data_IF_478831062587
#
_entry.id   IF_478831062587
#
_cell.length_a   1.000
_cell.length_b   1.000
_cell.length_c   1.000
_cell.angle_alpha   90.00
_cell.angle_beta   90.00
_cell.angle_gamma   90.00
#
_symmetry.space_group_name_H-M   'P 1'
#
loop_
_entity.id
_entity.type
_entity.pdbx_description
1 polymer ?
#
# COMPACT_ATOMS: atom_id res chain seq x y z
N UNK A 1 17.37 2.77 -12.60
CA UNK A 1 17.56 2.58 -11.38
C UNK A 1 16.50 2.42 -10.43
N UNK A 2 16.45 1.59 -9.88
CA UNK A 2 15.57 0.29 -8.68
C UNK A 2 15.21 1.02 -7.87
N UNK A 3 14.16 1.37 -7.59
CA UNK A 3 13.21 2.22 -6.29
C UNK A 3 12.70 1.23 -5.48
N UNK A 4 12.44 -0.25 -5.73
CA UNK A 4 12.36 -1.31 -4.38
C UNK A 4 13.69 -1.34 -3.54
N UNK A 5 15.23 -1.06 -4.09
CA UNK A 5 16.35 -1.16 -3.54
C UNK A 5 16.26 -0.67 -1.98
N UNK A 6 15.23 0.36 -1.64
CA UNK A 6 15.14 0.87 -0.73
C UNK A 6 14.11 0.64 0.32
N UNK A 7 13.63 -0.31 0.10
CA UNK A 7 12.15 -0.33 1.35
C UNK A 7 12.21 -1.21 2.15
N UNK A 8 13.93 -1.88 2.21
CA UNK A 8 14.19 -2.71 3.38
C UNK A 8 14.67 -1.62 4.57
N UNK A 9 14.69 -0.39 3.61
CA UNK A 9 15.38 0.62 4.89
C UNK A 9 14.07 1.74 5.54
N UNK A 10 13.34 1.69 4.61
CA UNK A 10 12.05 2.25 5.17
C UNK A 10 11.34 1.33 6.25
N UNK A 11 11.45 -0.12 5.90
CA UNK A 11 10.97 -1.16 6.89
C UNK A 11 11.49 -1.10 8.10
N UNK A 12 13.14 -0.81 8.07
CA UNK A 12 13.64 -0.66 9.62
C UNK A 12 12.76 0.29 10.67
N UNK A 13 11.84 1.15 10.13
CA UNK A 13 11.20 1.95 11.39
C UNK A 13 10.02 0.98 12.04
N UNK A 14 10.08 -0.55 11.78
CA UNK A 14 9.20 -1.43 12.21
C UNK A 14 9.93 -2.06 13.90
N UNK A 15 8.83 -2.05 15.09
CA UNK A 15 9.73 -2.54 15.53
C UNK A 15 8.87 -3.59 16.56
N UNK A 16 8.50 -4.41 16.56
CA UNK A 16 7.07 -5.15 17.93
C UNK A 16 5.85 -4.73 17.75
N UNK A 17 5.45 -5.00 15.98
CA UNK A 17 4.34 -4.42 15.24
C UNK A 17 4.37 -2.79 15.51
N UNK A 18 5.04 -1.85 15.72
CA UNK A 18 4.75 -0.79 15.58
C UNK A 18 5.97 0.27 14.42
N UNK A 19 5.02 1.10 14.15
CA UNK A 19 6.14 1.73 13.11
C UNK A 19 6.52 3.05 13.85
N UNK A 20 7.82 3.26 13.50
CA UNK A 20 8.62 4.37 14.21
C UNK A 20 9.65 5.22 13.40
N UNK A 21 9.49 6.18 12.75
CA UNK A 21 10.51 6.53 11.57
C UNK A 21 11.96 7.19 12.09
N UNK A 22 11.68 7.42 13.69
CA UNK A 22 12.90 8.00 14.14
C UNK A 22 14.10 7.10 14.32
N UNK A 23 13.57 5.93 14.01
CA UNK A 23 14.71 5.09 14.24
C UNK A 23 15.40 4.78 12.76
N UNK A 24 14.58 5.29 11.82
CA UNK A 24 15.49 5.34 10.72
C UNK A 24 16.44 6.35 10.55
N UNK A 25 17.68 5.84 10.33
CA UNK A 25 18.80 6.47 10.71
C UNK A 25 19.19 8.02 9.53
N UNK A 26 19.45 8.84 10.47
CA UNK A 26 19.64 10.53 10.21
C UNK A 26 20.40 11.20 9.13
N UNK A 27 21.39 10.17 8.74
CA UNK A 27 22.04 10.24 7.43
C UNK A 27 21.89 9.31 6.44
N UNK A 28 20.53 8.79 6.44
CA UNK A 28 20.27 7.82 5.77
C UNK A 28 18.70 8.05 5.22
N UNK A 29 18.19 9.10 5.48
CA UNK A 29 17.17 9.50 4.16
C UNK A 29 17.78 9.22 3.17
N UNK A 30 18.13 8.35 2.34
CA UNK A 30 18.90 8.16 1.16
C UNK A 30 18.08 9.05 -0.42
N UNK A 31 16.37 9.57 -0.25
CA UNK A 31 15.62 9.77 -1.05
C UNK A 31 15.42 10.69 -0.46
N UNK A 32 15.31 12.14 0.44
CA UNK A 32 14.68 12.96 1.26
C UNK A 32 13.60 13.01 1.68
N UNK A 33 12.89 13.97 1.97
CA UNK A 33 11.02 13.77 2.52
C UNK A 33 10.22 12.74 1.11
N UNK A 34 10.53 13.03 -0.17
CA UNK A 34 9.38 13.01 -0.52
C UNK A 34 9.77 11.16 -0.95
N UNK A 35 10.80 10.36 -0.91
CA UNK A 35 10.82 8.93 -0.35
C UNK A 35 10.39 8.57 0.54
N UNK A 36 10.66 9.17 1.82
CA UNK A 36 10.41 9.17 3.07
C UNK A 36 8.76 8.90 2.93
N UNK A 37 7.91 10.22 2.06
CA UNK A 37 6.84 9.96 2.13
C UNK A 37 6.02 9.04 1.29
N UNK A 38 7.04 8.82 0.08
CA UNK A 38 6.40 7.53 -0.83
C UNK A 38 6.44 6.11 0.31
N UNK A 39 7.46 6.09 0.54
CA UNK A 39 7.98 4.49 1.16
C UNK A 39 7.36 4.42 2.67
N UNK A 40 7.68 5.57 3.75
CA UNK A 40 7.25 5.09 4.73
C UNK A 40 6.24 5.87 5.56
N UNK A 41 5.98 6.46 5.12
CA UNK A 41 4.77 7.26 5.46
C UNK A 41 3.21 6.27 5.67
N UNK A 42 3.22 5.77 4.33
CA UNK A 42 2.07 4.75 4.32
C UNK A 42 2.17 3.47 5.45
N UNK A 43 3.55 3.55 5.93
CA UNK A 43 3.61 2.69 6.93
C UNK A 43 3.10 2.91 8.34
N UNK A 44 2.54 4.09 8.69
CA UNK A 44 1.54 4.79 10.15
C UNK A 44 0.17 4.75 9.73
N UNK A 45 0.02 3.28 9.41
CA UNK A 45 -1.56 3.13 9.47
C UNK A 45 -2.02 2.89 10.73
N UNK A 46 -1.42 3.10 11.81
CA UNK A 46 -1.69 2.74 13.50
C UNK A 46 -1.25 4.19 14.19
N UNK A 47 -1.44 4.63 15.79
CA UNK A 47 -1.01 5.31 16.21
C UNK A 47 -2.08 6.09 16.93
N UNK A 48 -1.75 7.11 17.42
CA UNK A 48 -2.66 8.25 18.21
C UNK A 48 -2.29 9.58 17.82
N UNK A 49 -3.58 10.54 18.76
CA UNK A 49 -3.38 11.95 18.26
C UNK A 49 -2.03 12.60 18.54
N UNK A 50 -0.97 12.24 19.48
CA UNK A 50 0.26 12.66 18.90
C UNK A 50 0.98 12.46 17.29
N UNK A 51 0.98 11.14 17.45
CA UNK A 51 1.71 10.70 15.75
C UNK A 51 0.45 11.47 14.83
N UNK A 52 -0.36 11.60 15.00
CA UNK A 52 -0.87 12.43 13.81
C UNK A 52 -1.08 13.84 13.85
N UNK A 53 -0.50 14.71 14.95
CA UNK A 53 -0.37 15.92 15.38
C UNK A 53 0.62 16.04 14.71
N UNK A 54 2.06 14.98 14.86
CA UNK A 54 3.55 15.31 13.89
C UNK A 54 3.29 14.95 12.47
N UNK A 55 2.61 14.23 12.20
CA UNK A 55 2.46 14.19 10.43
C UNK A 55 1.66 15.43 9.91
N UNK A 56 0.96 15.95 10.73
CA UNK A 56 -0.23 17.50 10.19
C UNK A 56 1.12 18.34 10.57
N UNK A 57 1.62 18.05 10.90
CA UNK A 57 3.40 19.57 11.05
C UNK A 57 3.99 19.05 10.44
N UNK A 58 4.65 17.68 10.24
CA UNK A 58 6.10 17.56 9.48
C UNK A 58 5.61 17.23 7.76
N UNK A 59 4.57 16.68 7.52
CA UNK A 59 3.88 16.09 6.01
C UNK A 59 2.78 16.85 5.81
N UNK A 60 2.44 18.61 5.80
CA UNK A 60 1.13 18.95 5.19
C UNK A 60 1.01 18.93 3.89
N UNK A 61 1.90 19.48 3.05
CA UNK A 61 1.52 19.25 1.35
C UNK A 61 1.57 17.78 0.84
N UNK A 62 1.97 16.93 1.83
CA UNK A 62 1.76 15.72 1.02
C UNK A 62 0.60 15.17 0.40
N UNK A 63 -0.17 14.32 -0.61
CA UNK A 63 -1.54 14.05 -0.75
C UNK A 63 -1.69 12.75 0.07
N UNK A 64 -0.78 11.93 0.16
CA UNK A 64 -1.25 10.74 1.50
C UNK A 64 -1.38 11.13 2.93
N UNK A 65 -0.29 12.08 3.37
CA UNK A 65 -0.55 12.77 4.63
C UNK A 65 -1.97 12.57 5.39
N UNK A 66 -3.47 13.15 4.96
CA UNK A 66 -4.55 12.90 4.80
C UNK A 66 -4.97 11.62 5.10
N UNK A 67 -4.72 10.92 4.19
CA UNK A 67 -5.24 9.14 4.22
C UNK A 67 -4.66 8.80 5.51
N UNK A 68 -3.31 8.81 5.62
CA UNK A 68 -2.74 8.21 7.00
C UNK A 68 -3.73 8.57 8.25
N UNK A 69 -3.86 9.64 8.29
CA UNK A 69 -4.44 10.03 9.38
C UNK A 69 -5.62 9.79 9.33
N UNK A 70 -6.63 9.92 8.65
CA UNK A 70 -7.97 8.82 8.50
C UNK A 70 -7.82 7.80 8.42
N UNK A 71 -6.60 6.70 8.66
CA UNK A 71 -6.19 5.41 8.71
C UNK A 71 -6.51 5.45 10.60
N UNK A 72 -5.49 6.08 10.54
CA UNK A 72 -5.14 5.84 12.38
C UNK A 72 -6.64 6.31 13.12
N UNK A 73 -7.09 7.31 12.47
CA UNK A 73 -9.08 8.13 13.24
C UNK A 73 -9.52 6.21 13.11
N UNK A 74 -9.60 5.83 12.15
CA UNK A 74 -10.26 4.04 12.02
C UNK A 74 -9.98 3.40 13.14
N UNK A 75 -8.72 3.84 13.18
CA UNK A 75 -8.29 2.79 14.81
C UNK A 75 -8.58 3.16 15.96
N UNK A 76 -8.31 4.55 16.16
CA UNK A 76 -8.14 5.44 17.59
C UNK A 76 -8.63 6.87 16.87
N UNK A 77 -9.77 6.88 17.76
CA UNK A 77 -10.67 8.06 17.50
C UNK A 77 -9.94 9.58 17.73
N UNK A 78 -9.47 10.18 16.30
CA UNK A 78 -8.35 11.77 16.89
C UNK A 78 -9.55 12.57 17.18
N UNK A 79 -9.11 13.73 17.58
CA UNK A 79 -9.74 14.92 17.83
C UNK A 79 -10.97 15.59 16.89
N UNK A 80 -11.01 16.79 16.82
CA UNK A 80 -11.91 17.55 15.81
C UNK A 80 -11.02 18.20 14.84
N UNK A 81 -9.83 18.50 15.76
CA UNK A 81 -9.16 19.33 15.22
C UNK A 81 -8.44 18.52 14.00
N UNK A 82 -8.01 17.58 14.30
CA UNK A 82 -7.36 16.24 13.73
C UNK A 82 -8.34 16.16 11.78
N UNK A 83 -9.62 16.10 12.24
CA UNK A 83 -10.52 15.67 11.49
C UNK A 83 -10.73 16.93 10.41
N UNK A 84 -11.31 17.89 11.40
CA UNK A 84 -11.21 19.24 10.19
C UNK A 84 -9.92 19.46 9.27
N UNK A 85 -8.84 19.02 9.90
CA UNK A 85 -7.61 19.03 9.18
C UNK A 85 -7.46 18.53 7.93
N UNK A 86 -7.98 17.09 8.10
CA UNK A 86 -8.01 16.00 6.92
C UNK A 86 -9.15 16.65 6.17
N UNK A 87 -10.21 16.58 6.31
CA UNK A 87 -11.83 17.23 5.55
C UNK A 87 -10.94 19.03 4.53
N UNK A 88 -10.32 19.39 5.52
CA UNK A 88 -9.37 20.59 4.39
C UNK A 88 -8.35 20.33 3.42
N UNK A 89 -7.57 19.39 3.73
CA UNK A 89 -7.10 18.74 3.07
C UNK A 89 -7.41 17.91 1.83
N UNK A 90 -8.42 17.29 2.13
CA UNK A 90 -9.57 17.03 0.99
C UNK A 90 -10.09 17.76 -0.49
N UNK A 91 -10.65 18.91 0.71
CA UNK A 91 -11.19 19.62 0.18
C UNK A 91 -10.06 20.49 -1.06
N UNK A 92 -8.81 20.95 -0.61
CA UNK A 92 -7.47 21.17 -1.35
C UNK A 92 -7.62 19.90 -2.80
N UNK A 93 -7.17 19.25 -2.51
CA UNK A 93 -7.34 17.85 -3.46
C UNK A 93 -8.11 17.98 -4.29
N UNK A 94 -9.54 18.03 -4.21
CA UNK A 94 -10.58 18.15 -4.80
C UNK A 94 -10.30 19.57 -6.12
N UNK A 95 -10.07 20.39 -5.60
CA UNK A 95 -9.44 21.82 -6.58
C UNK A 95 -8.12 21.43 -7.41
N UNK A 96 -7.64 20.82 -6.71
CA UNK A 96 -5.92 20.38 -7.78
C UNK A 96 -6.64 19.20 -8.56
N UNK A 97 -7.35 18.53 -8.85
CA UNK A 97 -8.63 17.27 -9.76
C UNK A 97 -9.33 18.24 -10.80
N UNK A 98 -9.23 19.51 -10.59
CA UNK A 98 -9.91 20.27 -11.35
C UNK A 98 -8.61 20.80 -12.40
N UNK A 99 -7.30 20.86 -11.93
CA UNK A 99 -6.68 21.94 -12.53
C UNK A 99 -6.76 20.91 -14.19
N UNK A 100 -6.14 21.34 -15.12
CA UNK A 100 -6.08 20.69 -16.59
C UNK A 100 -4.47 19.50 -16.24
N UNK A 101 -3.79 19.99 -15.34
CA UNK A 101 -2.40 19.58 -15.39
C UNK A 101 -2.52 18.22 -14.91
N UNK A 102 -3.50 18.13 -13.91
CA UNK A 102 -3.44 17.15 -12.94
C UNK A 102 -4.10 15.76 -13.67
N UNK A 103 -3.58 14.32 -13.15
CA UNK A 103 -4.04 13.40 -13.63
C UNK A 103 -5.43 12.99 -13.80
N UNK A 104 -5.83 13.39 -12.73
CA UNK A 104 -7.54 13.12 -12.73
C UNK A 104 -8.17 13.85 -13.08
N UNK A 105 -8.00 15.07 -13.61
CA UNK A 105 -8.47 15.81 -14.70
C UNK A 105 -8.84 15.00 -16.17
N UNK A 106 -7.80 14.26 -16.60
CA UNK A 106 -7.74 13.91 -17.75
C UNK A 106 -9.05 12.00 -17.87
N UNK A 107 -9.06 11.85 -16.46
CA UNK A 107 -9.77 10.46 -16.10
C UNK A 107 -10.99 10.53 -15.43
N UNK A 108 -11.53 12.08 -15.12
CA UNK A 108 -12.43 11.88 -14.05
C UNK A 108 -14.11 12.37 -15.20
N UNK A 109 -13.63 11.29 -16.46
CA UNK A 109 -15.06 11.70 -17.16
C UNK A 109 -15.28 9.87 -17.47
N UNK A 110 -14.15 9.74 -17.40
CA UNK A 110 -14.43 7.97 -17.60
C UNK A 110 -14.39 6.85 -15.98
N UNK A 111 -14.27 8.19 -14.76
CA UNK A 111 -14.84 7.53 -13.48
C UNK A 111 -15.60 8.83 -12.91
N UNK A 112 -16.51 9.05 -13.37
CA UNK A 112 -17.42 10.16 -12.64
C UNK A 112 -18.12 9.91 -11.76
N UNK A 113 -18.10 8.96 -10.64
CA UNK A 113 -18.46 8.32 -9.50
C UNK A 113 -17.32 8.35 -8.68
N UNK A 114 -16.33 7.80 -9.24
CA UNK A 114 -15.40 8.28 -8.32
C UNK A 114 -14.61 9.60 -8.35
N UNK A 115 -14.75 10.43 -8.92
CA UNK A 115 -14.47 11.97 -9.57
C UNK A 115 -15.43 12.95 -8.30
N UNK A 116 -17.11 12.27 -8.18
CA UNK A 116 -17.97 13.00 -7.50
C UNK A 116 -17.54 12.42 -6.17
N UNK A 117 -16.96 11.23 -5.71
CA UNK A 117 -16.66 10.96 -4.54
C UNK A 117 -15.78 11.27 -3.85
N UNK A 118 -14.40 11.40 -4.57
CA UNK A 118 -13.06 12.11 -4.41
C UNK A 118 -12.98 13.52 -4.54
N UNK A 119 -14.53 14.22 -4.59
CA UNK A 119 -14.84 15.78 -4.47
C UNK A 119 -15.17 16.00 -3.31
N UNK A 120 -16.54 15.11 -2.77
CA UNK A 120 -17.67 15.02 -1.82
C UNK A 120 -16.91 14.78 -0.37
N UNK A 121 -16.63 13.18 -0.26
CA UNK A 121 -16.08 12.85 0.74
C UNK A 121 -15.23 13.03 1.75
N UNK A 122 -15.75 13.07 2.76
CA UNK A 122 -14.83 13.93 4.06
C UNK A 122 -15.09 12.92 5.21
N UNK A 123 -14.28 13.15 6.09
CA UNK A 123 -14.22 12.06 7.03
C UNK A 123 -15.27 11.51 7.82
N UNK A 124 -16.42 12.36 7.91
CA UNK A 124 -18.11 12.33 8.72
C UNK A 124 -18.91 11.75 7.47
N UNK A 125 -18.68 12.28 7.00
CA UNK A 125 -19.50 11.38 5.33
C UNK A 125 -19.07 10.47 4.46
N UNK A 126 -18.07 9.68 4.42
CA UNK A 126 -17.08 8.48 3.56
C UNK A 126 -18.02 7.32 3.17
N UNK A 127 -18.49 7.06 4.42
CA UNK A 127 -19.87 5.95 4.37
C UNK A 127 -21.20 6.04 3.75
N UNK A 128 -21.61 7.24 4.10
CA UNK A 128 -23.26 7.49 2.96
C UNK A 128 -22.63 7.71 1.93
N UNK A 129 -21.90 8.31 1.13
CA UNK A 129 -21.54 8.10 -0.71
C UNK A 129 -21.20 6.69 -0.84
N UNK A 130 -21.10 5.77 -0.44
CA UNK A 130 -20.69 4.51 -1.00
C UNK A 130 -22.16 4.20 -1.36
N UNK A 131 -21.89 3.16 -2.65
CA UNK A 131 -22.82 2.76 -3.30
C UNK A 131 -22.03 1.72 -4.11
N UNK A 132 -22.80 0.56 -4.50
CA UNK A 132 -22.37 -0.66 -5.13
C UNK A 132 -21.76 0.12 -6.52
N UNK A 133 -22.36 0.62 -7.57
CA UNK A 133 -22.12 1.83 -8.92
C UNK A 133 -20.84 2.39 -8.41
N UNK A 134 -20.02 2.72 -7.07
CA UNK A 134 -19.26 3.75 -7.03
C UNK A 134 -17.82 2.06 -6.46
N UNK A 135 -18.42 1.40 -5.90
CA UNK A 135 -17.18 0.11 -5.91
C UNK A 135 -17.51 -0.58 -6.90
N UNK A 136 -18.28 -0.61 -8.09
CA UNK A 136 -17.59 -1.27 -9.49
C UNK A 136 -17.04 -0.25 -10.09
N UNK A 137 -17.00 1.07 -10.07
CA UNK A 137 -16.37 1.69 -10.50
C UNK A 137 -14.40 2.06 -9.77
N UNK A 138 -14.82 1.98 -8.86
CA UNK A 138 -12.87 1.65 -7.92
C UNK A 138 -12.30 0.22 -8.58
N UNK A 139 -12.88 -0.98 -8.49
CA UNK A 139 -12.18 -2.27 -9.01
C UNK A 139 -11.94 -1.85 -10.62
N UNK A 140 -12.85 -0.85 -11.71
CA UNK A 140 -12.68 -0.92 -12.56
C UNK A 140 -11.46 0.21 -12.88
N UNK A 141 -11.89 1.20 -12.19
CA UNK A 141 -9.87 1.75 -12.15
C UNK A 141 -9.08 1.61 -11.66
N UNK A 142 -9.25 0.31 -10.34
CA UNK A 142 -7.69 -0.35 -10.30
C UNK A 142 -7.53 -1.51 -11.37
N UNK A 143 -8.34 -2.37 -11.43
CA UNK A 143 -8.02 -3.05 -12.94
C UNK A 143 -7.23 -2.22 -14.19
N UNK A 144 -8.09 -1.15 -14.69
CA UNK A 144 -7.12 -0.18 -15.62
C UNK A 144 -5.94 0.38 -15.45
N UNK A 145 -5.49 0.82 -13.85
CA UNK A 145 -3.92 0.73 -13.75
C UNK A 145 -3.33 -0.29 -14.66
N UNK A 146 -3.91 -1.51 -14.26
CA UNK A 146 -3.27 -2.56 -14.58
C UNK A 146 -3.06 -3.81 -15.79
N UNK A 147 -4.20 -3.06 -16.73
CA UNK A 147 -4.98 -3.61 -17.37
C UNK A 147 -3.76 -4.07 -18.78
N UNK A 148 -2.58 -3.15 -18.75
CA UNK A 148 -1.48 -3.58 -19.58
C UNK A 148 -0.33 -4.94 -19.53
N UNK A 149 -0.59 -5.70 -18.95
CA UNK A 149 0.64 -6.72 -18.29
C UNK A 149 0.41 -7.36 -19.57
N UNK A 150 2.16 -7.91 -19.63
CA UNK A 150 2.65 -9.06 -20.06
C UNK A 150 2.38 -10.15 -19.64
N UNK A 151 2.59 -11.41 -20.17
CA UNK A 151 2.85 -12.42 -19.21
C UNK A 151 4.44 -13.24 -19.07
N UNK A 152 4.66 -13.26 -17.75
CA UNK A 152 6.54 -13.54 -17.80
C UNK A 152 6.00 -15.04 -16.88
N UNK A 153 6.42 -16.16 -17.50
CA UNK A 153 6.21 -17.39 -16.55
C UNK A 153 7.80 -17.47 -15.96
N UNK A 154 7.39 -17.29 -14.63
CA UNK A 154 8.62 -17.31 -13.32
C UNK A 154 8.82 -19.11 -13.15
N UNK A 155 9.73 -19.36 -13.16
CA UNK A 155 9.29 -20.78 -12.16
C UNK A 155 9.86 -20.53 -10.70
N UNK A 156 8.58 -21.23 -10.09
CA UNK A 156 8.54 -21.13 -8.73
C UNK A 156 9.31 -22.47 -8.06
N UNK A 157 10.25 -21.50 -7.36
CA UNK A 157 10.96 -22.58 -6.31
C UNK A 157 10.40 -23.11 -5.21
N UNK A 158 10.00 -24.22 -4.90
CA UNK A 158 11.53 -25.30 -4.77
C UNK A 158 11.33 -26.47 -5.79
N UNK A 159 9.71 -26.35 -6.32
CA UNK A 159 9.68 -27.87 -7.07
C UNK A 159 9.30 -27.45 -8.69
N UNK A 160 10.12 -26.82 -9.09
CA UNK A 160 9.51 -26.46 -10.66
C UNK A 160 8.27 -26.24 -11.20
N UNK A 161 7.50 -25.76 -9.98
CA UNK A 161 6.29 -25.47 -10.36
C UNK A 161 6.02 -23.85 -11.08
N UNK A 162 5.56 -23.90 -12.87
CA UNK A 162 5.41 -22.94 -13.03
C UNK A 162 4.45 -21.90 -12.70
N UNK A 163 4.56 -20.84 -12.08
CA UNK A 163 3.82 -19.33 -11.95
C UNK A 163 3.60 -18.65 -13.38
N UNK A 164 2.56 -18.33 -13.51
CA UNK A 164 2.41 -17.13 -14.30
C UNK A 164 2.11 -15.99 -13.58
N UNK A 165 3.28 -15.38 -13.54
CA UNK A 165 3.17 -14.17 -13.36
C UNK A 165 2.87 -13.03 -14.19
N UNK A 166 1.69 -12.01 -13.91
CA UNK A 166 1.27 -10.84 -15.18
C UNK A 166 2.66 -9.80 -14.47
N UNK A 167 3.48 -9.84 -15.52
CA UNK A 167 4.06 -8.48 -15.46
C UNK A 167 4.08 -7.31 -16.78
N UNK A 168 4.01 -5.74 -15.99
CA UNK A 168 3.42 -5.03 -16.65
C UNK A 168 4.87 -4.42 -17.37
N UNK A 169 4.85 -3.67 -18.31
CA UNK A 169 5.95 -2.98 -19.18
C UNK A 169 6.32 -1.55 -18.62
N UNK A 170 7.49 -1.62 -18.31
CA UNK A 170 8.87 -0.43 -17.31
C UNK A 170 7.53 1.11 -17.47
N UNK A 171 6.66 1.52 -18.39
CA UNK A 171 6.53 2.93 -18.65
C UNK A 171 5.38 3.71 -18.44
N UNK A 172 4.55 2.76 -17.87
CA UNK A 172 3.03 3.58 -17.70
C UNK A 172 2.36 3.47 -15.69
N UNK A 173 2.82 2.66 -15.19
CA UNK A 173 2.15 2.55 -13.52
C UNK A 173 2.79 3.48 -12.52
N UNK A 174 4.09 3.85 -12.80
CA UNK A 174 5.03 4.26 -12.05
C UNK A 174 4.34 5.69 -12.09
N UNK A 175 3.59 6.54 -12.92
CA UNK A 175 3.21 7.71 -13.14
C UNK A 175 2.07 7.67 -12.17
N UNK A 176 1.50 6.69 -12.64
CA UNK A 176 -0.22 6.81 -11.77
C UNK A 176 0.03 7.35 -10.05
N UNK A 177 0.73 5.65 -9.65
CA UNK A 177 1.10 6.00 -8.40
C UNK A 177 2.03 7.14 -7.48
N UNK A 178 2.55 7.81 -8.77
CA UNK A 178 3.16 8.97 -8.88
C UNK A 178 2.35 10.57 -8.96
N UNK A 179 1.41 10.42 -9.77
CA UNK A 179 0.83 11.78 -10.17
C UNK A 179 -1.03 11.97 -9.13
N UNK A 180 -1.24 10.43 -9.22
CA UNK A 180 -2.62 10.50 -8.16
C UNK A 180 -2.44 9.18 -7.25
N UNK A 181 -1.42 9.77 -6.09
CA UNK A 181 -1.29 8.63 -5.00
C UNK A 181 -2.72 8.40 -4.23
N UNK A 182 -3.24 9.72 -4.08
CA UNK A 182 -4.49 9.67 -2.71
C UNK A 182 -5.37 8.98 -3.31
N UNK A 183 -6.18 9.50 -4.96
CA UNK A 183 -6.95 8.66 -5.55
C UNK A 183 -6.81 6.94 -5.74
N UNK A 184 -5.85 6.12 -5.98
CA UNK A 184 -5.40 5.29 -5.98
C UNK A 184 -5.89 4.16 -4.03
N UNK A 185 -5.15 5.07 -3.64
CA UNK A 185 -5.36 4.60 -1.47
C UNK A 185 -6.92 4.78 -1.29
N UNK A 186 -7.23 5.85 -1.71
CA UNK A 186 -8.90 5.95 -1.76
C UNK A 186 -9.70 4.96 -2.10
N UNK A 187 -9.57 4.44 -3.97
CA UNK A 187 -10.55 3.60 -4.39
C UNK A 187 -10.18 2.30 -3.70
N UNK A 188 -9.08 1.83 -3.43
CA UNK A 188 -8.30 0.87 -2.49
C UNK A 188 -8.87 0.63 -1.50
N UNK A 189 -9.05 1.91 -0.62
CA UNK A 189 -9.77 1.98 0.70
C UNK A 189 -11.43 1.93 0.75
N UNK A 190 -12.16 2.40 -0.20
CA UNK A 190 -13.96 1.91 -1.00
C UNK A 190 -13.42 0.04 -0.56
N UNK A 191 -12.69 -0.47 -1.25
CA UNK A 191 -13.09 -1.91 -1.88
C UNK A 191 -12.87 -2.73 -0.29
N UNK A 192 -11.38 -2.13 0.35
CA UNK A 192 -11.06 -3.23 1.60
C UNK A 192 -12.31 -2.82 2.64
N UNK A 193 -13.19 -1.71 2.95
CA UNK A 193 -14.04 -1.63 3.76
C UNK A 193 -15.42 -2.16 3.31
N UNK A 194 -15.68 -1.58 1.83
CA UNK A 194 -17.49 -2.18 1.71
C UNK A 194 -17.25 -3.14 0.59
N UNK A 195 -16.26 -3.56 0.06
CA UNK A 195 -16.00 -5.13 -0.82
C UNK A 195 -14.99 -5.49 -0.55
N UNK A 196 -14.67 -6.15 1.07
CA UNK A 196 -13.59 -7.13 1.51
C UNK A 196 -13.37 -7.97 0.64
N UNK A 197 -14.40 -8.45 0.03
CA UNK A 197 -14.02 -10.05 -0.57
C UNK A 197 -13.63 -9.46 -2.73
N UNK A 198 -13.46 -8.46 -2.94
CA UNK A 198 -12.94 -7.70 -3.90
C UNK A 198 -11.53 -9.07 -4.82
N UNK A 199 -12.09 -9.49 -5.61
CA UNK A 199 -10.87 -10.40 -6.39
C UNK A 199 -10.12 -9.60 -7.14
N UNK A 200 -10.28 -8.32 -7.72
CA UNK A 200 -9.43 -7.23 -7.94
C UNK A 200 -8.29 -7.04 -6.81
N UNK A 201 -8.77 -6.77 -5.55
CA UNK A 201 -7.37 -6.60 -4.81
C UNK A 201 -6.45 -8.17 -4.63
N UNK A 202 -6.42 -9.00 -4.78
CA UNK A 202 -5.77 -10.33 -4.71
C UNK A 202 -5.04 -10.18 -6.65
N UNK A 203 -5.89 -9.89 -7.27
CA UNK A 203 -5.03 -10.40 -9.08
C UNK A 203 -4.29 -8.56 -8.76
N UNK A 204 -4.28 -7.62 -8.53
CA UNK A 204 -3.91 -6.40 -8.26
C UNK A 204 -2.65 -6.64 -7.89
N UNK A 205 -2.59 -6.97 -6.64
CA UNK A 205 -1.08 -7.65 -6.05
C UNK A 205 -0.25 -8.12 -6.52
N UNK A 206 -0.94 -9.48 -7.14
CA UNK A 206 0.00 -10.28 -8.30
C UNK A 206 0.76 -9.76 -9.19
N UNK A 207 0.36 -8.28 -9.72
CA UNK A 207 1.27 -8.36 -10.36
C UNK A 207 2.19 -8.04 -10.34
N UNK A 208 3.51 -7.78 -11.41
CA UNK A 208 4.81 -6.88 -11.01
C UNK A 208 5.19 -6.09 -11.35
N UNK A 209 5.56 -4.96 -10.97
CA UNK A 209 5.35 -3.48 -11.92
C UNK A 209 7.12 -3.29 -11.27
N UNK A 210 7.69 -2.66 -12.61
CA UNK A 210 8.41 -1.43 -12.37
C UNK A 210 8.73 -0.38 -11.78
N UNK A 211 9.14 0.03 -10.88
CA UNK A 211 9.68 1.25 -10.03
C UNK A 211 10.61 1.85 -9.68
N UNK A 212 10.10 3.29 -10.02
CA UNK A 212 10.92 4.82 -10.20
C UNK A 212 11.28 4.47 -8.92
N UNK A 213 12.24 5.10 -8.27
CA UNK A 213 13.12 5.77 -6.85
C UNK A 213 12.14 5.74 -5.97
N UNK A 214 11.02 7.22 -6.46
CA UNK A 214 9.91 7.52 -5.72
C UNK A 214 8.48 7.24 -6.21
N UNK A 215 7.95 5.83 -5.71
CA UNK A 215 6.52 6.07 -6.14
C UNK A 215 5.96 4.92 -4.71
N UNK A 216 4.63 5.41 -4.79
CA UNK A 216 3.56 4.74 -2.81
C UNK A 216 3.31 3.20 -3.83
N UNK A 217 3.67 3.07 -5.09
CA UNK A 217 3.68 1.70 -5.27
C UNK A 217 3.85 0.69 -4.03
N UNK A 218 5.00 1.01 -3.30
CA UNK A 218 5.15 -0.48 -2.50
C UNK A 218 4.57 -0.55 -1.54
N UNK A 219 4.70 0.66 -0.98
CA UNK A 219 3.36 0.80 0.28
C UNK A 219 2.07 0.48 -0.07
N UNK A 220 1.64 0.63 -0.95
CA UNK A 220 0.84 0.57 -1.64
C UNK A 220 0.15 -1.11 -1.63
N UNK A 221 0.83 -1.52 -2.02
CA UNK A 221 0.88 -3.80 -2.40
C UNK A 221 0.95 -3.98 -0.92
N UNK A 222 1.48 -3.57 0.19
CA UNK A 222 1.69 -4.24 1.41
C UNK A 222 0.14 -3.64 2.18
N UNK A 223 -0.31 -2.76 1.55
CA UNK A 223 -1.52 -2.43 2.10
C UNK A 223 -2.69 -3.34 1.95
N UNK A 224 -2.94 -3.80 0.82
CA UNK A 224 -3.41 -4.53 -0.05
C UNK A 224 -2.75 -6.01 0.07
N UNK A 225 -2.08 -6.31 0.19
CA UNK A 225 -1.50 -7.68 1.02
C UNK A 225 -1.76 -8.27 2.20
N UNK A 226 -1.68 -6.94 3.23
CA UNK A 226 -1.84 -7.26 4.28
C UNK A 226 -3.92 -7.59 4.83
N UNK A 227 -4.88 -6.25 4.10
CA UNK A 227 -6.03 -7.08 3.65
C UNK A 227 -6.28 -8.50 3.44
N UNK A 228 -5.98 -8.73 2.13
CA UNK A 228 -5.55 -10.46 1.23
C UNK A 228 -5.40 -10.93 2.20
N UNK A 229 -4.63 -11.34 3.08
CA UNK A 229 -3.81 -12.21 4.28
C UNK A 229 -4.88 -12.14 5.26
N UNK A 230 -5.45 -11.18 5.50
CA UNK A 230 -6.63 -11.19 6.60
C UNK A 230 -7.94 -11.66 6.15
N UNK A 231 -8.16 -11.91 5.14
CA UNK A 231 -10.10 -11.91 4.49
C UNK A 231 -9.89 -12.68 3.77
N UNK A 232 -9.05 -13.18 2.86
CA UNK A 232 -9.10 -14.08 1.78
C UNK A 232 -9.09 -15.94 2.53
N UNK A 233 -9.79 -16.60 1.18
CA UNK A 233 -9.24 -17.90 1.51
C UNK A 233 -7.96 -18.36 1.32
N UNK A 234 -7.75 -19.69 1.95
CA UNK A 234 -6.43 -20.21 2.40
C UNK A 234 -5.95 -19.87 1.06
N UNK A 235 -6.36 -20.55 -0.15
CA UNK A 235 -6.33 -20.79 -1.48
C UNK A 235 -5.91 -19.69 -2.17
N UNK A 236 -6.33 -18.54 -1.74
CA UNK A 236 -5.49 -17.45 -2.25
C UNK A 236 -4.73 -16.77 -1.64
N UNK A 237 -4.41 -16.90 -0.26
CA UNK A 237 -3.06 -16.64 0.10
C UNK A 237 -2.08 -17.70 -0.17
N UNK A 238 -2.54 -18.69 -0.17
CA UNK A 238 -1.07 -19.60 -0.74
C UNK A 238 -0.85 -19.08 -2.38
N UNK A 239 -1.38 -18.66 -3.09
CA UNK A 239 -0.95 -18.47 -4.89
C UNK A 239 -0.15 -16.94 -4.14
N UNK A 240 -1.08 -16.03 -3.44
CA UNK A 240 -0.65 -14.46 -3.80
C UNK A 240 0.66 -14.85 -2.47
N UNK A 241 0.87 -15.70 -1.55
CA UNK A 241 1.95 -15.30 -0.65
C UNK A 241 3.12 -16.11 -1.45
N UNK A 242 3.10 -17.41 -2.26
CA UNK A 242 4.04 -17.78 -3.42
C UNK A 242 4.78 -16.55 -4.22
N UNK A 243 3.85 -15.82 -5.00
CA UNK A 243 4.25 -14.87 -5.86
C UNK A 243 4.44 -13.39 -5.45
N UNK A 244 4.24 -13.03 -4.20
CA UNK A 244 4.58 -11.91 -3.86
C UNK A 244 6.29 -11.44 -3.49
N UNK A 245 6.84 -9.90 -3.25
CA UNK A 245 8.09 -10.01 -3.75
C UNK A 245 8.38 -10.30 -1.74
N UNK A 246 9.83 -10.57 -1.63
CA UNK A 246 9.99 -11.08 -0.48
C UNK A 246 10.25 -9.72 0.90
N UNK A 247 10.34 -8.50 0.00
CA UNK A 247 10.14 -7.37 0.70
C UNK A 247 8.70 -7.29 1.02
N UNK A 248 7.99 -7.60 0.41
CA UNK A 248 6.44 -7.25 0.97
C UNK A 248 6.11 -8.29 1.88
N UNK A 249 6.50 -9.21 1.55
CA UNK A 249 6.30 -10.47 3.13
C UNK A 249 7.12 -9.62 4.55
N UNK A 250 8.23 -9.03 4.37
CA UNK A 250 8.96 -9.19 5.13
C UNK A 250 7.92 -7.47 6.00
N UNK A 251 7.64 -6.61 5.09
CA UNK A 251 6.95 -5.77 5.56
C UNK A 251 5.40 -6.02 6.60
N UNK A 252 4.93 -6.69 6.13
CA UNK A 252 4.00 -7.77 6.50
C UNK A 252 4.12 -8.16 8.07
N UNK A 253 4.88 -9.08 8.00
CA UNK A 253 6.21 -9.69 9.07
C UNK A 253 6.12 -8.60 10.28
N UNK A 254 7.28 -8.04 9.60
CA UNK A 254 7.46 -6.20 10.44
C UNK A 254 5.86 -6.36 11.33
N UNK A 255 4.36 -5.83 10.57
CA UNK A 255 3.56 -5.23 11.20
C UNK A 255 3.04 -6.56 12.03
N UNK A 256 3.14 -7.90 11.97
CA UNK A 256 2.57 -8.88 12.77
C UNK A 256 3.32 -10.05 13.40
N UNK A 257 4.69 -8.99 14.03
CA UNK A 257 5.55 -9.81 15.11
C UNK A 257 4.87 -10.39 16.09
N UNK A 258 3.43 -9.76 16.78
CA UNK A 258 3.08 -10.17 17.40
C UNK A 258 2.30 -11.03 17.46
N UNK A 259 1.77 -11.19 16.09
CA UNK A 259 0.37 -12.40 16.28
C UNK A 259 1.45 -13.83 15.52
N UNK A 260 1.31 -14.66 16.16
CA UNK A 260 1.60 -15.94 16.24
C UNK A 260 1.78 -16.72 15.01
N UNK A 261 0.06 -16.84 14.48
CA UNK A 261 -0.24 -17.48 13.40
C UNK A 261 0.08 -16.87 11.86
N UNK A 262 -0.14 -15.69 12.32
CA UNK A 262 0.37 -14.53 10.36
C UNK A 262 2.02 -14.86 10.29
N UNK A 263 2.85 -14.70 11.91
CA UNK A 263 4.27 -15.03 11.54
C UNK A 263 4.82 -16.68 10.99
N UNK A 264 3.93 -17.50 12.06
CA UNK A 264 3.85 -18.79 11.29
C UNK A 264 3.81 -18.83 9.67
N UNK A 265 2.66 -18.46 9.09
CA UNK A 265 2.09 -18.65 7.96
C UNK A 265 3.15 -17.34 7.28
N UNK A 266 3.86 -16.24 7.52
CA UNK A 266 4.62 -15.52 6.80
C UNK A 266 5.70 -16.58 6.62
N UNK A 267 6.43 -16.53 7.47
CA UNK A 267 7.31 -17.57 7.82
C UNK A 267 7.57 -18.82 7.02
N UNK A 268 6.76 -19.64 6.28
CA UNK A 268 6.48 -20.54 5.74
C UNK A 268 6.62 -20.05 4.10
N UNK A 269 5.67 -18.87 3.86
CA UNK A 269 6.25 -18.54 2.38
C UNK A 269 7.93 -18.01 2.35
N UNK A 270 8.45 -18.04 3.05
CA UNK A 270 9.79 -17.88 2.68
C UNK A 270 10.68 -18.78 3.01
N UNK A 271 10.38 -19.41 3.42
CA UNK A 271 10.91 -21.06 3.31
C UNK A 271 10.86 -21.72 2.43
N UNK A 272 10.12 -21.42 1.55
CA UNK A 272 9.59 -22.08 0.74
C UNK A 272 10.35 -21.67 -0.71
N UNK A 273 10.81 -20.03 -0.66
CA UNK A 273 11.78 -19.29 -1.34
C UNK A 273 13.16 -19.76 -1.77
N UNK A 274 13.71 -20.07 -2.84
CA UNK A 274 14.36 -20.33 -3.30
C UNK A 274 15.82 -19.12 -3.01
N UNK A 275 15.28 -18.09 -4.32
CA UNK A 275 15.95 -16.25 -4.19
C UNK A 275 14.62 -15.58 -4.84
N UNK A 276 15.04 -14.67 -4.39
CA UNK A 276 14.33 -12.87 -4.66
C UNK A 276 15.78 -12.08 -5.73
N UNK A 277 15.01 -11.12 -5.96
CA UNK A 277 15.78 -10.22 -6.83
C UNK A 277 16.29 -9.07 -5.87
N UNK A 278 15.72 -9.23 -4.38
CA UNK A 278 16.37 -8.31 -3.76
C UNK A 278 16.35 -8.23 -1.87
N UNK A 279 16.13 -9.72 -1.84
CA UNK A 279 16.07 -9.87 -0.53
C UNK A 279 16.84 -11.59 -0.90
N UNK A 280 18.03 -11.16 0.38
CA UNK A 280 18.22 -13.00 0.46
C UNK A 280 17.12 -14.08 1.43
N UNK A 281 16.21 -14.68 0.46
CA UNK A 281 15.34 -15.97 1.40
C UNK A 281 15.95 -16.29 2.89
N UNK A 282 17.56 -16.56 2.88
CA UNK A 282 17.72 -17.22 3.71
C UNK A 282 18.50 -16.12 5.11
N UNK A 283 18.65 -14.80 4.63
CA UNK A 283 19.22 -13.87 5.80
C UNK A 283 17.25 -13.70 5.95
N UNK A 284 16.53 -13.63 5.62
CA UNK A 284 15.40 -12.84 5.67
C UNK A 284 14.73 -14.00 6.88
N UNK A 285 14.34 -15.59 6.50
CA UNK A 285 14.55 -16.44 7.61
C UNK A 285 14.82 -16.52 8.87
N UNK A 286 16.12 -15.94 8.72
CA UNK A 286 17.05 -16.14 9.95
C UNK A 286 16.08 -14.88 10.56
N UNK A 287 16.36 -13.73 10.32
CA UNK A 287 15.68 -12.65 10.82
C UNK A 287 15.07 -12.66 11.50
N UNK A 288 14.02 -13.34 10.89
CA UNK A 288 12.43 -13.85 11.19
C UNK A 288 12.43 -14.28 12.49
N UNK A 289 13.13 -15.24 11.98
CA UNK A 289 13.31 -16.78 13.28
C UNK A 289 13.73 -16.05 14.79
N UNK A 290 14.86 -15.25 14.13
CA UNK A 290 15.20 -14.50 15.65
C UNK A 290 14.14 -13.49 16.43
N UNK A 291 13.29 -12.73 15.45
CA UNK A 291 12.20 -11.95 16.16
C UNK A 291 11.19 -12.92 16.49
N UNK A 292 10.88 -13.89 15.83
CA UNK A 292 10.07 -14.60 16.71
C UNK A 292 9.99 -15.00 17.96
N UNK A 293 9.30 -14.35 18.88
CA UNK A 293 9.68 -15.15 20.71
C UNK A 293 8.68 -15.79 20.44
N UNK A 294 9.16 -17.06 20.13
CA UNK A 294 8.04 -18.40 20.41
C UNK A 294 7.25 -18.63 21.65
#
# INVERSE_FOLDING_TARGET
MCGYCFEGYYLSGWQNGNYDASRIDSEGLVLGEDGFVAMGLVEYTGGDESQARELMNRFPEFALTPWVIMKIHQQSPLSDDAVRWVDAAYARQAVVRQQPESYWYSHKDEYPRLDSFYHYARMGNWASLVSLPLLDEAERFLLDIFSHCTYEIKEGKPDGEMFILPSLYRNKLSDVFKAAPLEVFLATELLIQFRSESWVLPMTISVDVEVFFISYFPGWRRIVANHVFGNESSDIIETIGNILPLNTLKGLFLRHQNDKQRVSLLTHFVESRVSDDQVNPAELLAEMKNSAIF
#
